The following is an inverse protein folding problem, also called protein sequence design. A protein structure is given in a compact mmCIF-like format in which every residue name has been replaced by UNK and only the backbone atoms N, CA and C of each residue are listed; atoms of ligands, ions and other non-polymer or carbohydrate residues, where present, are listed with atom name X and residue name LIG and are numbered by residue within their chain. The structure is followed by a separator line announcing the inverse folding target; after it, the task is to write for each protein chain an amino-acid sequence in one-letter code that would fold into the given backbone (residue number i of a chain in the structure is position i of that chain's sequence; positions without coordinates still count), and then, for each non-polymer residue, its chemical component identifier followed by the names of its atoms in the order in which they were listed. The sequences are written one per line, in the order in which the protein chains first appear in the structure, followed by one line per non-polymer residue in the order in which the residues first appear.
data_IF_380369799469
#
_entry.id   IF_380369799469
#
_cell.length_a   1.000
_cell.length_b   1.000
_cell.length_c   1.000
_cell.angle_alpha   90.00
_cell.angle_beta   90.00
_cell.angle_gamma   90.00
#
_symmetry.space_group_name_H-M   'P 1'
#
loop_
_entity.id
_entity.type
_entity.pdbx_description
1 polymer ?
#
# COMPACT_ATOMS: atom_id res chain seq x y z
N UNK A 1 5.78 25.67 16.92
CA UNK A 1 6.96 26.12 15.56
C UNK A 1 6.40 25.28 14.06
N UNK A 2 5.69 25.53 12.95
CA UNK A 2 5.29 25.03 12.16
C UNK A 2 6.63 24.25 11.20
N UNK A 3 6.76 23.46 11.22
CA UNK A 3 7.57 22.71 10.45
C UNK A 3 6.68 21.71 9.22
N UNK A 4 7.18 22.16 7.85
CA UNK A 4 7.00 21.56 6.83
C UNK A 4 7.84 20.17 6.92
N UNK A 5 7.09 19.24 6.53
CA UNK A 5 7.64 17.93 6.35
C UNK A 5 8.18 17.65 5.01
N UNK A 6 9.10 17.16 4.60
CA UNK A 6 9.06 16.91 2.58
C UNK A 6 7.86 15.45 2.48
N UNK A 7 7.55 16.07 1.78
CA UNK A 7 6.74 15.21 0.93
C UNK A 7 6.34 15.07 -0.49
N UNK A 8 5.88 14.38 -1.10
CA UNK A 8 5.84 14.10 -2.55
C UNK A 8 5.36 15.75 -3.37
N UNK A 9 5.97 15.85 -4.19
CA UNK A 9 5.28 17.51 -5.39
C UNK A 9 4.30 17.49 -4.76
N UNK A 10 3.22 17.35 -4.65
CA UNK A 10 1.67 17.13 -4.59
C UNK A 10 0.78 17.53 -2.92
N UNK A 11 1.55 17.00 -2.44
CA UNK A 11 0.79 16.85 -1.01
C UNK A 11 1.76 17.85 0.08
N UNK A 12 1.00 18.39 0.93
CA UNK A 12 1.63 19.43 1.88
C UNK A 12 1.19 18.36 3.55
N UNK A 13 2.53 18.25 4.57
CA UNK A 13 2.58 17.53 4.85
C UNK A 13 3.04 19.03 6.48
N UNK A 14 1.93 18.88 7.44
CA UNK A 14 2.17 19.98 8.43
C UNK A 14 2.65 19.53 9.57
N UNK A 15 3.50 19.63 10.39
CA UNK A 15 3.76 19.22 11.60
C UNK A 15 3.70 20.64 12.87
N UNK A 16 2.59 20.73 13.24
CA UNK A 16 1.90 21.65 14.28
C UNK A 16 1.39 21.24 15.46
N UNK A 17 2.81 21.25 16.62
CA UNK A 17 2.56 21.04 17.94
C UNK A 17 2.71 19.73 17.88
N UNK A 18 1.27 19.44 18.40
CA UNK A 18 1.07 17.73 18.72
C UNK A 18 0.03 17.46 17.04
N UNK A 19 0.34 17.59 16.34
CA UNK A 19 -0.84 17.49 15.44
C UNK A 19 -0.16 17.42 14.17
N UNK A 20 -0.48 16.44 13.20
CA UNK A 20 -0.33 16.22 12.15
C UNK A 20 -1.15 16.57 11.16
N UNK A 21 -1.22 17.71 10.29
CA UNK A 21 -2.20 18.16 8.92
C UNK A 21 -1.70 18.18 7.90
N UNK A 22 -2.40 17.50 6.76
CA UNK A 22 -2.06 16.78 5.60
C UNK A 22 -3.15 17.48 4.83
N UNK A 23 -2.78 18.29 3.37
CA UNK A 23 -2.98 18.72 2.65
C UNK A 23 -2.94 18.03 1.05
N UNK A 24 -3.47 18.25 0.21
CA UNK A 24 -3.21 17.64 -1.24
C UNK A 24 -4.65 18.06 -1.90
N UNK A 25 -3.92 16.71 -3.39
CA UNK A 25 -5.41 16.54 -4.26
C UNK A 25 -6.49 16.16 -3.94
N UNK A 26 -7.72 16.98 -3.80
CA UNK A 26 -8.99 16.64 -3.31
C UNK A 26 -9.38 15.11 -3.21
N UNK A 27 -9.33 14.67 -4.44
CA UNK A 27 -10.09 13.18 -4.58
C UNK A 27 -8.95 12.22 -3.73
N UNK A 28 -7.61 11.86 -3.63
CA UNK A 28 -6.39 11.21 -2.59
C UNK A 28 -6.72 11.39 -1.47
N UNK A 29 -6.80 12.65 -1.35
CA UNK A 29 -7.00 12.78 0.43
C UNK A 29 -7.90 12.82 1.17
N UNK A 30 -9.36 12.90 0.20
CA UNK A 30 -10.83 13.04 0.65
C UNK A 30 -10.82 11.18 0.86
N UNK A 31 -10.41 10.41 0.18
CA UNK A 31 -10.31 9.02 -0.15
C UNK A 31 -9.73 8.25 1.06
N UNK A 32 -8.10 9.19 1.30
CA UNK A 32 -7.46 8.27 2.69
C UNK A 32 -8.10 9.11 3.85
N UNK A 33 -9.20 10.23 3.91
CA UNK A 33 -9.49 10.59 5.22
C UNK A 33 -10.88 9.76 5.16
N UNK A 34 -11.57 9.51 4.16
CA UNK A 34 -12.60 9.10 4.46
C UNK A 34 -12.43 7.18 4.32
N UNK A 35 -11.35 6.29 4.44
CA UNK A 35 -10.67 5.57 5.01
C UNK A 35 -10.21 5.51 6.15
N UNK A 36 -9.88 6.41 6.71
CA UNK A 36 -9.25 6.42 8.19
C UNK A 36 -10.34 6.41 9.13
N UNK A 37 -11.76 7.28 8.84
CA UNK A 37 -12.69 7.66 9.68
C UNK A 37 -13.63 6.16 9.30
N UNK A 38 -13.58 5.65 8.36
CA UNK A 38 -14.55 4.41 8.41
C UNK A 38 -14.14 2.95 8.91
N UNK A 39 -12.74 3.39 9.31
CA UNK A 39 -11.88 2.12 9.50
C UNK A 39 -11.78 1.72 10.92
N UNK A 40 -11.51 3.20 11.39
CA UNK A 40 -11.66 3.09 13.10
C UNK A 40 -13.14 2.95 13.61
N UNK A 41 -14.51 3.74 12.80
CA UNK A 41 -15.48 3.43 13.15
C UNK A 41 -16.01 1.40 13.16
N UNK A 42 -15.50 1.11 12.06
CA UNK A 42 -15.63 -0.33 12.12
C UNK A 42 -14.93 -1.41 12.77
N UNK A 43 -13.74 -0.81 13.52
CA UNK A 43 -12.41 -1.81 14.55
C UNK A 43 -12.91 -0.87 15.70
N UNK A 44 -13.50 -0.07 15.82
CA UNK A 44 -13.58 0.76 17.47
C UNK A 44 -12.37 0.90 17.74
N UNK A 45 -12.79 1.68 18.84
CA UNK A 45 -10.95 1.99 19.64
C UNK A 45 -10.10 1.06 19.33
N UNK A 46 -8.92 1.43 18.68
CA UNK A 46 -7.63 0.83 18.26
C UNK A 46 -6.42 1.35 18.08
N UNK A 47 -5.34 1.80 18.55
CA UNK A 47 -4.38 2.18 18.76
C UNK A 47 -3.84 1.98 17.13
N UNK A 48 -4.32 1.43 15.87
CA UNK A 48 -4.11 1.02 14.89
C UNK A 48 -3.65 2.11 13.41
N UNK A 49 -4.62 2.77 14.18
CA UNK A 49 -4.83 3.85 12.77
C UNK A 49 -5.10 5.24 13.68
N UNK A 50 -4.23 6.89 13.24
CA UNK A 50 -5.02 7.53 13.82
C UNK A 50 -6.46 8.09 13.58
N UNK A 51 -6.44 8.91 14.69
CA UNK A 51 -8.12 9.72 15.14
C UNK A 51 -8.30 10.62 14.34
N UNK A 52 -8.66 10.69 12.74
CA UNK A 52 -8.46 11.78 11.94
C UNK A 52 -9.76 12.96 12.44
N UNK A 53 -9.50 14.30 11.86
CA UNK A 53 -10.37 15.36 11.94
C UNK A 53 -10.30 16.38 10.04
N UNK A 54 -11.62 16.00 10.03
CA UNK A 54 -11.28 16.73 8.82
C UNK A 54 -11.65 18.54 9.17
N UNK A 55 -10.79 19.33 8.34
CA UNK A 55 -10.72 20.40 9.07
C UNK A 55 -11.12 21.31 7.94
N UNK A 56 -11.12 20.98 6.46
CA UNK A 56 -12.13 21.57 5.46
C UNK A 56 -11.67 20.83 4.01
N UNK A 57 -12.38 20.94 3.20
CA UNK A 57 -12.21 20.32 1.81
C UNK A 57 -11.11 19.94 1.77
N UNK A 58 -10.28 18.76 1.13
CA UNK A 58 -9.06 18.47 0.73
C UNK A 58 -7.78 18.38 1.98
N UNK A 59 -8.15 18.52 3.02
CA UNK A 59 -7.55 19.06 4.43
C UNK A 59 -7.96 18.04 5.72
N UNK A 60 -7.19 17.27 6.15
CA UNK A 60 -7.53 16.45 7.39
C UNK A 60 -6.23 16.60 8.15
N UNK A 61 -6.89 16.70 9.61
CA UNK A 61 -5.59 16.05 10.45
C UNK A 61 -5.57 15.13 11.48
N UNK A 62 -4.74 14.57 12.11
CA UNK A 62 -4.26 13.89 13.15
C UNK A 62 -3.32 14.06 14.61
N UNK A 63 -3.68 13.47 15.60
CA UNK A 63 -2.83 13.92 16.48
C UNK A 63 -1.34 12.49 16.44
N UNK A 64 -0.14 13.22 16.03
CA UNK A 64 1.11 13.16 16.13
C UNK A 64 1.13 11.73 16.75
N UNK A 65 1.65 10.63 16.11
CA UNK A 65 1.93 9.86 16.63
C UNK A 65 3.62 10.08 16.93
N UNK A 66 3.84 9.53 17.98
CA UNK A 66 5.68 9.39 18.41
C UNK A 66 5.95 8.22 18.35
N UNK A 67 6.64 7.95 17.62
CA UNK A 67 7.46 6.32 17.31
C UNK A 67 9.06 6.90 16.13
N UNK A 68 9.26 5.23 15.56
CA UNK A 68 9.98 5.67 14.43
C UNK A 68 9.39 5.15 13.37
N UNK A 69 9.61 5.39 11.90
CA UNK A 69 9.43 4.96 10.57
C UNK A 69 10.24 3.44 10.87
N UNK A 70 9.33 2.28 10.47
CA UNK A 70 9.77 1.23 9.97
C UNK A 70 11.42 0.91 9.41
N UNK A 71 10.65 2.02 8.25
CA UNK A 71 11.92 1.78 7.10
C UNK A 71 12.96 2.17 8.00
N UNK A 72 13.19 3.24 9.04
CA UNK A 72 14.56 3.80 9.24
C UNK A 72 15.05 2.62 10.42
N UNK A 73 13.82 1.93 11.09
CA UNK A 73 14.57 0.96 11.95
C UNK A 73 14.76 -0.23 11.60
N UNK A 74 14.35 -0.59 10.54
CA UNK A 74 15.14 -1.62 9.49
C UNK A 74 16.60 -1.33 9.26
N UNK A 75 16.71 0.07 8.50
CA UNK A 75 18.23 0.29 8.31
C UNK A 75 18.74 0.75 9.45
N UNK A 76 18.59 1.03 10.90
CA UNK A 76 19.45 1.31 12.01
C UNK A 76 20.07 0.13 12.48
N UNK A 77 21.53 0.33 12.75
CA UNK A 77 22.78 -0.73 12.81
C UNK A 77 22.69 -1.21 13.92
N UNK A 78 22.18 -2.77 14.20
CA UNK A 78 22.14 -3.28 15.69
C UNK A 78 21.04 -4.08 15.45
N UNK A 79 20.14 -3.96 14.67
CA UNK A 79 18.74 -4.23 14.52
C UNK A 79 18.98 -6.02 14.10
N UNK A 80 18.57 -7.18 15.26
CA UNK A 80 19.01 -8.32 15.09
C UNK A 80 17.97 -8.94 13.99
N UNK A 81 18.53 -10.01 13.26
CA UNK A 81 17.07 -10.34 11.63
C UNK A 81 16.14 -11.26 12.96
N UNK A 82 16.23 -11.56 14.27
CA UNK A 82 15.23 -12.36 14.84
C UNK A 82 14.21 -11.12 15.36
N UNK A 83 14.75 -9.79 15.50
CA UNK A 83 13.77 -8.93 16.19
C UNK A 83 13.45 -7.94 15.04
N UNK A 84 13.71 -8.03 14.10
CA UNK A 84 12.93 -8.06 12.29
C UNK A 84 12.45 -8.93 12.00
N UNK A 85 12.49 -10.25 12.13
CA UNK A 85 11.67 -11.06 12.07
C UNK A 85 10.00 -10.96 13.00
N UNK A 86 10.55 -11.00 14.55
CA UNK A 86 9.42 -10.52 15.16
C UNK A 86 8.41 -9.37 15.10
N UNK A 87 8.81 -8.45 14.53
CA UNK A 87 8.44 -6.98 14.21
C UNK A 87 7.27 -7.31 12.89
N UNK A 88 7.80 -8.27 11.94
CA UNK A 88 7.21 -8.37 10.70
C UNK A 88 5.72 -9.55 11.15
N UNK A 89 6.46 -10.36 12.21
CA UNK A 89 5.04 -11.80 12.87
C UNK A 89 4.07 -10.62 13.41
N UNK A 90 4.24 -9.64 13.67
CA UNK A 90 3.28 -8.68 14.78
C UNK A 90 2.67 -8.00 13.66
N UNK A 91 3.37 -7.00 12.79
CA UNK A 91 2.76 -7.01 11.55
C UNK A 91 1.67 -8.18 10.90
N UNK A 92 2.18 -9.02 10.67
CA UNK A 92 1.52 -9.33 9.57
C UNK A 92 -0.09 -9.99 10.65
N UNK A 93 0.34 -10.23 12.30
CA UNK A 93 -1.02 -10.82 12.89
C UNK A 93 -1.91 -9.55 13.20
N UNK A 94 -1.53 -8.28 12.87
CA UNK A 94 -2.31 -7.12 12.91
C UNK A 94 -3.44 -7.20 11.66
N UNK A 95 -2.16 -6.84 10.57
CA UNK A 95 -3.36 -6.77 9.13
C UNK A 95 -4.55 -7.93 9.08
N UNK A 96 -3.58 -9.29 9.95
CA UNK A 96 -5.16 -10.68 9.61
C UNK A 96 -6.18 -9.91 10.58
N UNK A 97 -5.92 -9.13 11.70
CA UNK A 97 -6.98 -8.65 12.52
C UNK A 97 -7.99 -7.73 11.75
N UNK A 98 -7.75 -6.65 11.28
CA UNK A 98 -8.64 -5.45 10.25
C UNK A 98 -8.72 -6.48 9.12
N UNK A 99 -8.06 -7.45 8.62
CA UNK A 99 -8.15 -7.89 7.28
C UNK A 99 -9.96 -9.24 7.23
N UNK A 100 -10.07 -9.24 8.43
CA UNK A 100 -11.18 -10.12 8.40
C UNK A 100 -12.60 -9.51 7.87
N UNK A 101 -13.21 -9.96 6.91
CA UNK A 101 -14.35 -9.48 6.36
C UNK A 101 -14.17 -9.94 5.30
N UNK A 102 -14.65 -11.49 4.33
CA UNK A 102 -15.24 -12.09 3.52
C UNK A 102 -16.16 -11.42 3.10
N UNK A 103 -16.16 -9.98 2.01
CA UNK A 103 -17.69 -9.75 1.80
C UNK A 103 -17.59 -9.85 -0.06
N UNK A 104 -18.47 -10.64 -0.41
CA UNK A 104 -18.37 -11.37 -1.92
C UNK A 104 -19.27 -10.03 -2.25
N UNK A 105 -18.44 -9.83 -3.57
CA UNK A 105 -18.33 -8.30 -3.95
C UNK A 105 -18.40 -8.61 -5.86
N UNK A 106 -20.13 -8.35 -5.84
CA UNK A 106 -19.98 -8.69 -7.36
C UNK A 106 -18.74 -7.99 -8.41
N UNK A 107 -18.13 -7.15 -8.02
CA UNK A 107 -17.24 -6.20 -8.64
C UNK A 107 -15.88 -7.07 -8.50
N UNK A 108 -16.01 -7.88 -7.47
CA UNK A 108 -14.17 -7.85 -7.11
C UNK A 108 -13.43 -8.51 -8.26
N UNK A 109 -13.62 -8.91 -9.13
CA UNK A 109 -12.87 -9.25 -10.23
C UNK A 109 -12.21 -8.16 -11.44
N UNK A 110 -13.45 -7.47 -11.68
CA UNK A 110 -13.41 -5.84 -12.25
C UNK A 110 -12.11 -5.42 -11.57
N UNK A 111 -12.15 -5.01 -10.08
CA UNK A 111 -11.73 -4.06 -9.64
C UNK A 111 -10.32 -4.37 -9.53
N UNK A 112 -9.97 -5.53 -9.85
CA UNK A 112 -8.85 -6.55 -9.33
C UNK A 112 -8.11 -6.49 -10.78
N UNK A 113 -8.76 -6.86 -11.76
CA UNK A 113 -8.19 -6.93 -13.33
C UNK A 113 -7.84 -5.45 -13.69
N UNK A 114 -8.58 -4.23 -13.20
CA UNK A 114 -8.15 -2.88 -13.29
C UNK A 114 -6.38 -2.69 -12.43
N UNK A 115 -6.61 -3.21 -11.03
CA UNK A 115 -5.12 -2.70 -10.97
C UNK A 115 -3.86 -3.91 -11.25
N UNK A 116 -4.98 -5.25 -11.35
CA UNK A 116 -3.34 -6.10 -11.62
C UNK A 116 -2.90 -5.87 -13.12
N UNK A 117 -3.73 -6.07 -14.02
CA UNK A 117 -3.47 -5.99 -15.92
C UNK A 117 -3.47 -4.66 -16.17
N UNK A 118 -4.35 -3.93 -16.63
CA UNK A 118 -4.88 -2.90 -17.13
C UNK A 118 -3.98 -1.30 -16.29
N UNK A 119 -3.48 -1.34 -15.15
CA UNK A 119 -3.14 -0.12 -14.59
C UNK A 119 -1.04 -1.07 -14.77
N UNK A 120 -0.85 -2.02 -14.85
CA UNK A 120 0.52 -2.55 -15.47
C UNK A 120 0.73 -2.07 -16.87
N UNK A 121 -0.62 -2.95 -17.58
CA UNK A 121 -0.54 -2.35 -18.80
C UNK A 121 -0.14 -0.75 -19.27
N UNK A 122 -1.02 0.14 -18.72
CA UNK A 122 -0.46 1.31 -18.86
C UNK A 122 0.25 1.78 -18.13
N UNK A 123 1.28 1.77 -17.35
CA UNK A 123 2.60 1.85 -17.01
C UNK A 123 3.82 1.41 -17.78
N UNK A 124 3.70 -0.09 -18.26
CA UNK A 124 4.17 -0.10 -19.43
C UNK A 124 4.30 0.43 -20.93
N UNK A 125 3.12 0.54 -21.46
CA UNK A 125 3.06 1.62 -22.40
C UNK A 125 3.34 2.99 -22.04
N UNK A 126 3.47 3.65 -20.79
CA UNK A 126 4.09 4.71 -20.63
C UNK A 126 6.05 4.76 -20.23
N UNK A 127 6.45 3.08 -20.43
CA UNK A 127 7.72 3.48 -20.53
C UNK A 127 8.37 3.66 -21.63
N UNK A 128 9.06 4.53 -21.91
CA UNK A 128 9.84 5.06 -23.63
C UNK A 128 10.19 3.93 -24.20
N UNK A 129 10.95 3.32 -22.98
CA UNK A 129 11.52 1.88 -24.18
C UNK A 129 10.59 0.68 -24.47
N UNK A 130 9.42 0.68 -23.96
CA UNK A 130 8.69 -0.38 -23.92
C UNK A 130 8.19 -0.78 -25.61
N UNK A 131 7.92 -0.12 -26.08
CA UNK A 131 7.66 -0.28 -27.61
C UNK A 131 8.58 -1.07 -28.54
N UNK A 132 10.20 -0.23 -27.64
CA UNK A 132 11.37 -1.28 -28.34
C UNK A 132 11.70 -2.52 -28.47
N UNK A 133 11.28 -2.29 -27.06
CA UNK A 133 11.91 -3.85 -26.69
C UNK A 133 10.30 -5.26 -26.36
N UNK A 134 9.50 -4.58 -26.62
CA UNK A 134 8.29 -5.67 -26.37
C UNK A 134 7.91 -6.81 -27.44
N UNK A 135 8.71 -6.18 -28.88
CA UNK A 135 8.65 -7.16 -29.80
C UNK A 135 9.91 -8.20 -29.66
N UNK A 136 10.92 -7.69 -29.04
CA UNK A 136 12.30 -8.44 -28.97
C UNK A 136 13.25 -8.89 -28.28
N UNK A 137 13.77 -9.62 -28.46
CA UNK A 137 14.28 -10.49 -27.50
C UNK A 137 16.04 -10.17 -26.84
N UNK A 138 15.74 -9.94 -25.20
CA UNK A 138 17.22 -9.37 -24.87
C UNK A 138 17.39 -10.27 -24.20
N UNK A 139 19.22 -10.26 -24.10
CA UNK A 139 20.18 -11.23 -23.50
C UNK A 139 20.82 -10.38 -22.28
N UNK A 140 19.95 -11.20 -21.50
CA UNK A 140 20.12 -10.63 -19.82
C UNK A 140 21.34 -11.88 -18.95
N UNK A 141 22.80 -12.10 -18.55
CA UNK A 141 23.93 -12.62 -18.40
C UNK A 141 24.14 -14.11 -19.50
N UNK A 142 23.91 -13.66 -20.73
CA UNK A 142 24.18 -14.37 -21.87
C UNK A 142 22.57 -15.57 -21.72
N UNK A 143 21.64 -15.23 -20.54
CA UNK A 143 20.53 -15.99 -21.30
C UNK A 143 19.46 -14.94 -22.09
N UNK A 144 18.85 -15.73 -23.00
CA UNK A 144 18.60 -15.18 -24.31
C UNK A 144 16.65 -15.26 -22.69
N UNK A 145 15.77 -13.59 -23.12
CA UNK A 145 14.94 -13.65 -22.62
C UNK A 145 14.24 -13.38 -23.86
N UNK A 146 12.81 -14.09 -23.60
CA UNK A 146 11.89 -14.09 -24.72
C UNK A 146 11.08 -12.68 -25.06
N UNK A 147 10.52 -12.15 -26.07
CA UNK A 147 9.76 -11.07 -26.33
C UNK A 147 9.00 -11.02 -25.38
N UNK A 148 8.68 -9.88 -25.13
CA UNK A 148 7.37 -9.29 -24.13
C UNK A 148 5.82 -9.72 -24.71
N UNK A 149 5.34 -9.67 -25.79
CA UNK A 149 4.44 -10.20 -27.09
C UNK A 149 3.95 -11.72 -26.52
N UNK A 150 5.14 -12.55 -26.37
CA UNK A 150 5.41 -13.60 -26.17
C UNK A 150 4.65 -14.50 -24.71
N UNK A 151 5.49 -13.44 -23.89
CA UNK A 151 5.27 -13.63 -22.09
C UNK A 151 4.00 -13.25 -21.96
N UNK A 152 3.46 -12.22 -22.77
CA UNK A 152 2.27 -11.41 -21.80
C UNK A 152 0.75 -12.53 -22.08
N UNK A 153 0.49 -13.01 -23.44
CA UNK A 153 -0.21 -14.48 -22.84
C UNK A 153 -0.31 -15.12 -21.93
N UNK A 154 0.78 -15.74 -21.18
CA UNK A 154 1.26 -16.56 -20.69
C UNK A 154 1.44 -15.83 -18.97
N UNK A 155 1.18 -14.63 -18.91
CA UNK A 155 1.27 -13.63 -18.13
C UNK A 155 -0.20 -13.46 -17.85
N UNK A 156 -1.12 -13.34 -19.00
CA UNK A 156 -2.65 -12.84 -18.27
C UNK A 156 -3.55 -14.09 -17.60
N UNK A 157 -2.80 -15.21 -18.34
CA UNK A 157 -3.53 -16.57 -18.12
C UNK A 157 -2.92 -17.04 -16.38
N UNK A 158 -1.38 -16.54 -16.22
CA UNK A 158 -1.32 -16.92 -14.39
C UNK A 158 -2.02 -15.84 -13.98
N UNK A 159 -1.90 -14.88 -13.86
CA UNK A 159 -3.12 -13.83 -13.18
C UNK A 159 -4.66 -14.28 -13.23
N UNK A 160 -5.25 -14.19 -14.12
CA UNK A 160 -6.35 -14.95 -13.94
C UNK A 160 -6.56 -16.34 -13.48
N UNK A 161 -6.00 -17.39 -13.51
CA UNK A 161 -6.18 -18.37 -12.79
C UNK A 161 -5.04 -18.14 -11.06
N UNK A 162 -4.18 -17.50 -11.13
CA UNK A 162 -3.35 -17.41 -9.59
C UNK A 162 -4.76 -15.93 -8.66
N UNK A 163 -4.86 -14.91 -9.37
CA UNK A 163 -5.50 -14.03 -8.76
C UNK A 163 -7.06 -13.69 -8.72
N UNK A 164 -7.02 -13.58 -9.89
CA UNK A 164 -8.95 -13.17 -10.52
C UNK A 164 -9.88 -14.69 -10.11
N UNK A 165 -9.94 -15.75 -10.43
CA UNK A 165 -10.69 -16.53 -10.46
C UNK A 165 -11.07 -16.90 -8.92
N UNK A 166 -10.56 -16.63 -8.09
CA UNK A 166 -10.73 -16.74 -6.37
C UNK A 166 -10.48 -15.46 -5.44
N UNK A 167 -10.51 -14.41 -6.08
CA UNK A 167 -10.64 -12.86 -5.49
C UNK A 167 -11.56 -12.71 -4.63
N UNK A 168 -12.99 -13.01 -4.30
CA UNK A 168 -13.69 -12.66 -3.30
C UNK A 168 -13.11 -13.71 -1.65
N UNK A 169 -12.33 -14.64 -1.88
CA UNK A 169 -12.08 -15.10 -0.98
C UNK A 169 -10.52 -14.21 0.08
N UNK A 170 -10.38 -13.06 -0.82
CA UNK A 170 -9.02 -12.73 -0.58
C UNK A 170 -9.63 -11.00 -0.08
N UNK A 171 -11.04 -10.92 -0.35
CA UNK A 171 -11.67 -9.45 -0.22
C UNK A 171 -11.74 -9.50 1.05
N UNK A 172 -11.37 -8.32 1.35
CA UNK A 172 -11.40 -7.53 2.53
C UNK A 172 -10.34 -6.33 2.82
N UNK A 173 -10.84 -5.68 4.16
CA UNK A 173 -10.61 -4.25 4.07
C UNK A 173 -8.87 -4.19 3.91
N UNK A 174 -8.37 -3.17 3.29
CA UNK A 174 -7.01 -3.32 2.88
C UNK A 174 -6.15 -1.73 3.07
N UNK A 175 -5.19 -1.21 3.23
CA UNK A 175 -4.24 -0.32 3.43
C UNK A 175 -4.02 0.42 2.12
N UNK A 176 -3.84 -0.70 1.44
CA UNK A 176 -3.53 -0.33 -0.23
C UNK A 176 -2.21 0.50 -0.56
N UNK A 177 -1.59 0.75 0.94
CA UNK A 177 -0.36 0.83 0.47
C UNK A 177 0.57 0.94 1.78
N UNK A 178 -0.02 -0.50 2.65
CA UNK A 178 1.08 -1.05 3.66
C UNK A 178 2.82 -1.43 3.05
N UNK A 179 3.27 -0.06 3.09
CA UNK A 179 4.71 -0.18 2.92
C UNK A 179 5.45 0.21 4.38
N UNK A 180 7.08 -0.03 4.72
CA UNK A 180 7.55 0.18 5.90
C UNK A 180 7.81 1.80 6.06
N UNK A 181 7.69 2.42 5.31
CA UNK A 181 7.27 3.97 5.36
C UNK A 181 6.14 4.68 6.13
N UNK A 182 5.26 3.87 5.54
CA UNK A 182 4.24 4.31 6.32
C UNK A 182 3.49 2.96 7.92
N UNK A 183 4.33 2.63 8.62
CA UNK A 183 4.30 1.77 9.59
C UNK A 183 4.91 2.56 10.31
N UNK A 184 4.59 3.32 11.55
CA UNK A 184 5.47 3.88 12.47
C UNK A 184 5.34 2.92 13.93
N UNK A 185 6.52 2.33 14.48
CA UNK A 185 6.91 1.92 15.58
C UNK A 185 7.34 2.60 16.70
N UNK A 186 6.54 2.37 18.11
CA UNK A 186 6.88 2.90 19.53
C UNK A 186 6.83 1.95 20.18
N UNK A 187 7.83 1.67 20.91
CA UNK A 187 7.96 0.69 21.96
C UNK A 187 8.16 -0.84 21.40
N UNK A 188 6.72 -1.44 21.47
CA UNK A 188 5.87 -2.20 21.02
C UNK A 188 4.85 -1.71 20.24
N UNK A 189 3.91 -0.59 20.43
CA UNK A 189 3.06 -0.22 19.32
C UNK A 189 3.26 -0.63 18.09
N UNK A 190 2.44 -0.88 16.97
CA UNK A 190 2.32 -0.51 16.09
C UNK A 190 1.10 -0.14 14.79
N UNK A 191 1.83 1.49 14.73
CA UNK A 191 0.43 2.45 13.97
C UNK A 191 0.81 2.85 12.49
N UNK A 192 -0.42 2.23 11.61
CA UNK A 192 -0.66 2.27 10.04
C UNK A 192 -0.88 3.48 10.19
N UNK A 193 -0.54 4.56 8.97
CA UNK A 193 -0.81 5.90 8.46
C UNK A 193 -0.59 5.88 7.13
N UNK A 194 -1.58 6.73 6.64
CA UNK A 194 -0.96 7.18 5.12
C UNK A 194 -2.04 5.98 3.68
N UNK A 195 -3.19 5.20 4.45
CA UNK A 195 -3.74 4.32 3.63
C UNK A 195 -4.30 5.08 2.39
N UNK A 196 -4.36 4.29 1.17
CA UNK A 196 -4.18 4.95 -0.45
C UNK A 196 -5.91 5.09 -0.46
N UNK A 197 -6.53 4.54 0.15
CA UNK A 197 -8.43 4.99 0.13
C UNK A 197 -8.64 4.54 -0.98
N UNK A 198 -8.47 4.03 -1.53
CA UNK A 198 -8.77 3.56 -3.12
C UNK A 198 -8.56 2.02 -3.45
N UNK A 199 -9.08 1.33 -4.54
CA UNK A 199 -8.55 0.33 -5.59
C UNK A 199 -9.37 -0.25 -6.39
N UNK A 200 -8.50 -0.34 -7.52
CA UNK A 200 -9.64 -0.42 -8.93
C UNK A 200 -9.74 0.84 -9.36
N UNK A 201 -8.96 2.10 -9.20
CA UNK A 201 -9.50 3.94 -9.18
C UNK A 201 -10.80 3.86 -8.62
N UNK A 202 -11.40 3.61 -7.72
CA UNK A 202 -12.67 3.77 -7.57
C UNK A 202 -11.88 3.93 -5.67
N UNK A 203 -12.64 5.20 -4.89
CA UNK A 203 -13.08 5.39 -3.31
C UNK A 203 -13.08 3.96 -2.78
N UNK A 204 -12.21 3.05 -1.36
CA UNK A 204 -12.92 1.65 -1.39
C UNK A 204 -12.12 1.71 0.29
N UNK A 205 -12.66 1.44 1.13
CA UNK A 205 -12.24 0.41 2.02
C UNK A 205 -11.57 -0.80 1.68
N UNK A 206 -12.41 -1.51 1.21
CA UNK A 206 -12.17 -2.84 0.48
C UNK A 206 -11.65 -3.59 -0.43
N UNK A 207 -10.07 -4.29 -1.11
CA UNK A 207 -9.69 -5.11 -2.17
C UNK A 207 -9.20 -6.05 -1.80
N UNK A 208 -8.19 -6.26 -2.52
CA UNK A 208 -7.59 -7.73 -2.56
C UNK A 208 -6.54 -8.01 -1.28
N UNK A 209 -6.59 -8.43 0.06
CA UNK A 209 -6.27 -8.15 1.14
C UNK A 209 -4.69 -8.95 0.81
N UNK A 210 -4.12 -9.31 -0.17
CA UNK A 210 -3.08 -10.18 -0.92
C UNK A 210 -1.89 -8.87 -1.32
N UNK A 211 -2.91 -7.91 -1.69
CA UNK A 211 -2.04 -6.63 -2.00
C UNK A 211 -1.32 -5.69 -0.93
N UNK A 212 -1.35 -5.79 0.48
CA UNK A 212 -0.73 -5.21 1.35
C UNK A 212 0.31 -6.17 1.85
N UNK A 213 0.22 -7.56 1.68
CA UNK A 213 1.41 -8.52 2.03
C UNK A 213 1.83 -8.31 0.78
N UNK A 214 1.94 -8.22 -0.34
CA UNK A 214 3.01 -8.15 -1.73
C UNK A 214 3.55 -6.99 -1.18
N UNK A 215 3.17 -5.80 -0.45
CA UNK A 215 3.72 -4.67 -0.59
C UNK A 215 4.48 -4.32 0.65
N UNK A 216 3.97 -5.28 1.78
CA UNK A 216 5.13 -5.68 2.97
C UNK A 216 6.65 -6.49 2.08
N UNK A 217 6.19 -7.84 1.72
CA UNK A 217 7.25 -8.36 0.99
C UNK A 217 8.13 -7.98 0.23
N UNK A 218 7.67 -6.37 -0.95
CA UNK A 218 8.95 -5.62 -1.36
C UNK A 218 9.24 -4.91 -0.44
N UNK A 219 8.98 -4.03 0.50
CA UNK A 219 9.72 -3.42 1.52
C UNK A 219 11.02 -4.32 1.73
N UNK A 220 10.90 -5.51 2.51
CA UNK A 220 11.64 -6.75 3.31
C UNK A 220 12.42 -7.36 2.34
N UNK A 221 12.30 -6.99 0.92
CA UNK A 221 13.65 -8.06 -0.32
C UNK A 221 14.22 -6.62 -0.54
N UNK A 222 13.97 -5.33 -0.11
CA UNK A 222 14.46 -3.94 -0.98
C UNK A 222 15.48 -3.33 0.33
N UNK A 223 15.11 -3.93 1.39
CA UNK A 223 15.90 -3.26 2.96
C UNK A 223 17.17 -4.35 3.18
N UNK A 224 16.73 -5.73 2.83
CA UNK A 224 18.22 -7.13 2.54
C UNK A 224 19.20 -7.06 1.74
N UNK A 225 19.16 -6.07 0.98
CA UNK A 225 20.18 -5.98 -0.61
C UNK A 225 20.79 -4.61 -0.27
#
# INVERSE_FOLDING_TARGET
MMKKLESRNFNVVIEKNDYIIKTGESNKINCEYQWLEHVNQMLGPNDLFPDVKLEKAGTYSYIKIQGKILADVFRMEGISEQKQIDIIQKILKLTQTYQKGNISVKHAEELARQVYLINTMKRLQKWYKFESIKMQSIYVNKVKITPFIEIKPKFDILIHKNLLQNINRYWGIIHGDLNFTNIIINKSKIHFIDPKGSFGGAPSLFGDTRYDLAKLRQCYDETMI
#
